data_IF_854655376474
#
_entry.id   IF_854655376474
#
_cell.length_a   1.000
_cell.length_b   1.000
_cell.length_c   1.000
_cell.angle_alpha   90.00
_cell.angle_beta   90.00
_cell.angle_gamma   90.00
#
_symmetry.space_group_name_H-M   'P 1'
#
loop_
_entity.id
_entity.type
_entity.pdbx_description
1 polymer ?
#
# COMPACT_ATOMS: atom_id res chain seq x y z
N UNK A 1 -2.33 -5.59 5.26
CA UNK A 1 -1.99 -6.58 5.61
C UNK A 1 -2.39 -7.82 5.00
N UNK A 2 -1.99 -8.82 4.19
CA UNK A 2 -1.50 -9.28 3.66
C UNK A 2 -2.06 -10.93 4.78
N UNK A 3 -3.08 -10.93 5.34
CA UNK A 3 -3.67 -12.00 6.03
C UNK A 3 -4.18 -13.26 5.43
N UNK A 4 -3.53 -13.49 4.16
CA UNK A 4 -4.14 -14.70 3.67
C UNK A 4 -3.58 -16.09 4.54
N UNK A 5 -4.37 -16.70 5.37
CA UNK A 5 -4.45 -17.72 6.09
C UNK A 5 -3.61 -19.14 5.56
N UNK A 6 -3.31 -18.65 4.29
CA UNK A 6 -2.88 -20.20 3.27
C UNK A 6 -1.87 -20.00 1.95
N UNK A 7 -0.67 -19.34 2.29
CA UNK A 7 0.43 -19.18 1.12
C UNK A 7 0.73 -20.47 0.70
N UNK A 8 -0.19 -20.46 -0.61
CA UNK A 8 -0.05 -21.59 -1.66
C UNK A 8 1.49 -21.44 -2.18
N UNK A 9 1.71 -22.79 -1.60
CA UNK A 9 3.21 -23.44 -2.27
C UNK A 9 3.81 -23.03 -3.75
N UNK A 10 2.48 -22.18 -4.72
CA UNK A 10 2.86 -22.24 -6.30
C UNK A 10 3.05 -20.90 -6.56
N UNK A 11 2.24 -19.86 -5.75
CA UNK A 11 2.40 -18.51 -5.69
C UNK A 11 3.88 -18.27 -5.04
N UNK A 12 4.42 -18.99 -4.01
CA UNK A 12 5.76 -18.55 -3.60
C UNK A 12 7.09 -19.07 -4.32
N UNK A 13 6.86 -20.33 -5.34
CA UNK A 13 7.79 -20.74 -5.92
C UNK A 13 7.57 -20.07 -7.28
N UNK A 14 6.34 -19.55 -7.79
CA UNK A 14 6.37 -18.44 -8.96
C UNK A 14 6.90 -16.76 -8.46
N UNK A 15 7.04 -16.68 -7.37
CA UNK A 15 7.49 -15.06 -6.90
C UNK A 15 9.30 -15.70 -7.12
N UNK A 16 9.51 -16.32 -6.14
CA UNK A 16 11.26 -16.41 -6.08
C UNK A 16 11.43 -17.42 -6.67
N UNK A 17 11.24 -18.54 -7.28
CA UNK A 17 11.19 -19.12 -8.32
C UNK A 17 12.20 -18.45 -9.83
N UNK A 18 11.48 -17.46 -10.51
CA UNK A 18 12.32 -16.87 -11.29
C UNK A 18 13.59 -15.98 -11.01
N UNK A 19 13.31 -15.38 -9.67
CA UNK A 19 15.23 -15.22 -9.13
C UNK A 19 16.00 -15.90 -9.24
N UNK A 20 15.64 -17.28 -8.31
CA UNK A 20 16.09 -18.52 -8.09
C UNK A 20 16.70 -19.12 -9.57
N UNK A 21 15.80 -19.10 -10.44
CA UNK A 21 16.11 -19.47 -11.72
C UNK A 21 17.47 -18.48 -12.54
N UNK A 22 16.90 -17.58 -12.76
CA UNK A 22 17.93 -16.39 -13.08
C UNK A 22 19.28 -16.82 -12.35
N UNK A 23 19.82 -16.51 -10.88
CA UNK A 23 20.48 -16.41 -10.41
C UNK A 23 21.80 -17.83 -10.62
N UNK A 24 20.54 -19.11 -11.05
CA UNK A 24 20.89 -20.59 -11.41
C UNK A 24 21.60 -20.66 -12.67
N UNK A 25 20.79 -19.63 -13.27
CA UNK A 25 21.48 -19.61 -14.85
C UNK A 25 22.51 -18.92 -14.94
N UNK A 26 22.79 -17.89 -14.32
CA UNK A 26 23.57 -17.12 -14.26
C UNK A 26 25.05 -17.75 -13.54
N UNK A 27 24.88 -17.78 -12.31
CA UNK A 27 25.96 -19.19 -11.99
C UNK A 27 26.89 -20.29 -13.02
N UNK A 28 25.59 -20.94 -13.34
CA UNK A 28 25.88 -21.74 -14.43
C UNK A 28 26.69 -21.53 -15.78
N UNK A 29 26.80 -20.24 -16.22
CA UNK A 29 27.03 -19.42 -17.27
C UNK A 29 28.97 -19.52 -16.43
N UNK A 30 28.87 -18.73 -15.29
CA UNK A 30 30.41 -18.45 -14.53
C UNK A 30 30.95 -19.70 -14.17
N UNK A 31 30.40 -20.64 -14.11
CA UNK A 31 30.83 -21.66 -13.71
C UNK A 31 31.62 -22.65 -15.13
N UNK A 32 30.43 -22.57 -16.18
CA UNK A 32 31.19 -23.23 -17.61
C UNK A 32 32.34 -22.28 -17.92
N UNK A 33 32.15 -20.70 -18.01
CA UNK A 33 33.24 -20.43 -18.25
C UNK A 33 34.66 -20.73 -17.69
N UNK A 34 34.84 -20.93 -15.92
CA UNK A 34 35.59 -20.96 -15.33
C UNK A 34 36.30 -22.15 -15.76
N UNK A 35 35.28 -23.43 -16.51
CA UNK A 35 35.92 -25.00 -16.31
C UNK A 35 36.29 -25.67 -17.74
N UNK A 36 35.70 -24.53 -18.71
CA UNK A 36 35.60 -24.41 -19.81
C UNK A 36 36.51 -23.81 -21.02
N UNK A 37 36.79 -22.61 -20.70
CA UNK A 37 37.57 -20.96 -21.00
C UNK A 37 37.99 -20.71 -20.56
N UNK A 38 39.04 -21.38 -19.31
CA UNK A 38 40.34 -21.38 -18.53
C UNK A 38 39.97 -19.32 -18.06
N UNK A 39 38.91 -18.97 -17.92
CA UNK A 39 38.27 -17.82 -17.16
C UNK A 39 38.49 -17.50 -15.91
N UNK A 40 39.71 -17.49 -15.21
CA UNK A 40 40.49 -17.15 -13.66
C UNK A 40 39.75 -16.12 -13.11
N UNK A 41 38.74 -15.70 -12.69
CA UNK A 41 38.39 -14.63 -12.49
C UNK A 41 38.42 -15.23 -10.99
N UNK A 42 38.72 -14.40 -9.69
CA UNK A 42 38.94 -14.71 -8.15
C UNK A 42 38.73 -13.49 -7.45
N UNK A 43 37.63 -13.33 -7.06
CA UNK A 43 36.87 -12.19 -6.27
C UNK A 43 37.82 -12.48 -4.86
N UNK A 44 38.58 -11.48 -4.15
CA UNK A 44 39.12 -12.04 -2.84
C UNK A 44 37.67 -11.85 -1.60
N UNK A 45 37.98 -12.93 -0.65
CA UNK A 45 36.29 -13.82 -0.40
C UNK A 45 36.19 -12.53 1.26
N UNK A 46 37.08 -12.01 1.66
CA UNK A 46 37.03 -10.61 2.49
C UNK A 46 36.08 -9.24 1.80
N UNK A 47 36.09 -9.52 0.83
CA UNK A 47 35.31 -8.10 -0.42
C UNK A 47 33.79 -8.84 -0.20
N UNK A 48 33.51 -9.81 -0.47
CA UNK A 48 32.21 -10.44 -0.71
C UNK A 48 31.99 -10.44 1.26
N UNK A 49 32.75 -11.07 1.92
CA UNK A 49 32.16 -11.02 3.51
C UNK A 49 31.85 -9.62 4.17
N UNK A 50 32.64 -8.51 3.69
CA UNK A 50 32.62 -6.54 3.90
C UNK A 50 31.29 -6.27 3.16
N UNK A 51 30.61 -7.06 1.87
CA UNK A 51 29.58 -6.44 1.38
C UNK A 51 28.47 -7.03 1.54
N UNK A 52 28.71 -8.37 2.02
CA UNK A 52 27.64 -9.16 2.61
C UNK A 52 27.09 -8.84 3.88
N UNK A 53 27.59 -8.44 4.80
CA UNK A 53 27.70 -8.07 6.15
C UNK A 53 27.11 -6.42 6.10
N UNK A 54 27.31 -5.71 4.96
CA UNK A 54 26.78 -3.87 4.92
C UNK A 54 25.62 -3.96 4.26
N UNK A 55 25.58 -4.96 3.34
CA UNK A 55 24.17 -5.41 2.75
C UNK A 55 23.01 -6.12 4.23
N UNK A 56 23.25 -7.02 4.53
CA UNK A 56 22.69 -7.30 5.91
C UNK A 56 22.31 -6.70 7.01
N UNK A 57 23.17 -5.41 7.44
CA UNK A 57 22.75 -4.18 8.38
C UNK A 57 21.94 -3.66 7.65
N UNK A 58 22.19 -3.10 6.67
CA UNK A 58 21.32 -1.98 5.86
C UNK A 58 19.71 -2.72 5.77
N UNK A 59 19.54 -3.72 5.00
CA UNK A 59 18.28 -4.68 4.79
C UNK A 59 17.56 -4.69 6.34
N UNK A 60 18.09 -5.16 7.68
CA UNK A 60 18.26 -4.86 9.12
C UNK A 60 17.50 -3.76 9.42
N UNK A 61 18.27 -3.03 9.17
CA UNK A 61 17.87 -1.02 9.52
C UNK A 61 16.38 -0.48 8.76
N UNK A 62 16.73 -0.64 7.00
CA UNK A 62 15.17 -0.78 6.93
C UNK A 62 14.00 -1.18 7.07
N UNK A 63 14.28 -2.96 7.55
CA UNK A 63 13.03 -3.69 7.58
C UNK A 63 12.21 -2.95 8.62
N UNK A 64 13.51 -2.80 9.93
CA UNK A 64 12.92 -2.17 10.91
C UNK A 64 11.86 -0.73 10.73
N UNK A 65 12.90 0.02 9.93
CA UNK A 65 11.94 1.51 10.00
C UNK A 65 10.36 0.73 9.19
N UNK A 66 10.79 0.40 8.34
CA UNK A 66 9.06 -0.36 7.32
C UNK A 66 8.31 -0.41 8.31
N UNK A 67 8.65 -1.56 9.31
CA UNK A 67 8.23 -2.22 10.39
C UNK A 67 7.26 -1.07 11.39
N UNK A 68 8.04 -0.06 12.27
CA UNK A 68 7.64 0.50 12.46
C UNK A 68 6.82 1.63 11.89
N UNK A 69 6.87 2.09 10.61
CA UNK A 69 5.81 3.30 10.02
C UNK A 69 4.69 1.91 9.44
N UNK A 70 4.57 1.12 9.36
CA UNK A 70 3.27 0.15 9.38
C UNK A 70 2.34 -0.33 10.56
N UNK A 71 3.46 -0.41 11.54
CA UNK A 71 2.80 0.09 13.12
C UNK A 71 2.63 1.05 13.66
N UNK A 72 2.84 2.35 13.35
CA UNK A 72 2.35 3.51 13.60
C UNK A 72 0.70 3.91 12.61
N UNK A 73 0.75 3.28 11.29
CA UNK A 73 -0.31 3.54 10.36
C UNK A 73 -1.36 2.92 11.03
N UNK A 74 -1.46 1.90 11.52
CA UNK A 74 -2.04 0.58 12.25
C UNK A 74 -2.72 1.39 13.60
N UNK A 75 -2.16 1.87 14.71
CA UNK A 75 -2.49 2.49 15.91
C UNK A 75 -3.31 3.72 15.14
N UNK A 76 -2.63 5.01 14.34
CA UNK A 76 -3.30 6.10 14.08
C UNK A 76 -4.85 5.79 13.49
N UNK A 77 -5.03 4.21 12.90
CA UNK A 77 -6.61 3.90 11.90
C UNK A 77 -6.97 3.08 13.01
N UNK A 78 -6.36 2.27 14.38
CA UNK A 78 -7.32 1.72 15.17
C UNK A 78 -7.54 3.00 16.41
N UNK A 79 -6.93 3.95 16.22
CA UNK A 79 -7.34 5.43 17.04
C UNK A 79 -8.63 5.99 16.48
N UNK A 80 -8.52 6.15 15.17
CA UNK A 80 -9.64 6.97 13.80
C UNK A 80 -10.75 5.69 13.92
N UNK A 81 -10.94 4.83 14.38
CA UNK A 81 -11.68 3.52 14.60
C UNK A 81 -12.53 3.82 16.07
N UNK A 82 -11.83 4.13 16.92
CA UNK A 82 -12.33 4.23 18.54
C UNK A 82 -12.98 5.93 18.18
N UNK A 83 -12.52 6.56 18.40
CA UNK A 83 -12.82 7.98 18.32
C UNK A 83 -14.22 8.02 17.01
N UNK A 84 -14.39 7.62 15.97
CA UNK A 84 -15.12 7.09 15.32
C UNK A 84 -16.89 6.91 16.11
N UNK A 85 -16.32 5.83 16.95
CA UNK A 85 -17.61 5.11 17.65
C UNK A 85 -17.93 6.11 19.19
N UNK A 86 -16.79 6.41 19.80
CA UNK A 86 -17.41 7.76 20.65
C UNK A 86 -17.81 9.05 20.29
N UNK A 87 -17.44 9.41 19.12
CA UNK A 87 -18.13 10.61 18.49
C UNK A 87 -19.53 9.86 17.84
N UNK A 88 -19.96 9.22 17.33
CA UNK A 88 -21.58 8.27 16.74
C UNK A 88 -22.00 8.27 18.19
N UNK A 89 -21.60 7.66 19.76
CA UNK A 89 -21.99 7.97 21.03
C UNK A 89 -22.79 9.09 21.26
N UNK A 90 -21.83 10.27 20.95
CA UNK A 90 -21.91 11.67 21.55
C UNK A 90 -22.98 12.12 20.56
N UNK A 91 -23.43 11.68 19.27
CA UNK A 91 -24.19 12.15 18.67
C UNK A 91 -25.76 11.59 18.59
N UNK A 92 -25.78 10.19 18.62
CA UNK A 92 -27.12 9.41 19.41
C UNK A 92 -27.25 10.36 20.43
N UNK A 93 -26.40 9.96 21.32
CA UNK A 93 -27.16 10.63 23.04
C UNK A 93 -27.43 12.54 23.67
N UNK A 94 -26.72 13.48 22.46
CA UNK A 94 -26.92 14.75 22.89
C UNK A 94 -27.51 15.40 21.62
N UNK A 95 -27.45 15.24 20.17
CA UNK A 95 -28.57 15.55 19.34
C UNK A 95 -29.92 14.84 19.84
N UNK A 96 -31.00 15.91 19.42
CA UNK A 96 -32.25 15.73 19.85
C UNK A 96 -33.02 15.34 18.70
N UNK A 97 -32.70 15.90 17.81
CA UNK A 97 -33.32 15.86 15.89
C UNK A 97 -32.84 14.43 15.62
N UNK A 98 -33.58 13.29 15.16
CA UNK A 98 -33.18 12.02 14.03
C UNK A 98 -32.93 12.57 12.92
N UNK A 99 -33.46 13.66 12.35
CA UNK A 99 -32.31 14.16 11.01
C UNK A 99 -31.31 14.53 11.62
N UNK A 100 -31.09 15.47 11.75
CA UNK A 100 -29.70 15.74 12.46
C UNK A 100 -28.63 14.47 12.72
N UNK A 101 -29.12 14.03 13.40
CA UNK A 101 -28.21 12.93 13.95
C UNK A 101 -27.98 12.06 12.38
N UNK A 102 -29.17 11.90 11.68
CA UNK A 102 -28.60 11.00 10.75
C UNK A 102 -27.77 11.31 9.60
N UNK A 103 -28.00 12.57 9.47
CA UNK A 103 -27.27 13.85 8.48
C UNK A 103 -25.49 13.66 8.93
N UNK A 104 -25.41 14.11 10.11
CA UNK A 104 -24.24 13.40 11.19
C UNK A 104 -23.58 12.51 10.65
N UNK A 105 -24.17 10.93 11.05
CA UNK A 105 -23.76 10.37 10.64
C UNK A 105 -23.15 9.69 9.79
N UNK A 106 -23.87 10.09 8.42
CA UNK A 106 -23.86 9.66 7.26
C UNK A 106 -22.37 11.12 7.05
N UNK A 107 -22.43 12.12 6.90
CA UNK A 107 -21.12 13.02 7.05
C UNK A 107 -19.85 12.47 7.18
N UNK A 108 -19.94 12.15 8.75
CA UNK A 108 -18.95 10.72 9.17
C UNK A 108 -18.43 9.63 8.09
N UNK A 109 -19.59 8.93 8.06
CA UNK A 109 -18.96 7.90 6.78
C UNK A 109 -18.40 8.32 5.67
N UNK A 110 -19.05 9.63 5.02
CA UNK A 110 -18.21 10.16 3.88
C UNK A 110 -16.95 10.64 4.12
N UNK A 111 -16.85 11.05 4.87
CA UNK A 111 -15.40 11.53 5.78
C UNK A 111 -14.75 10.00 5.58
N UNK A 112 -14.88 9.04 6.25
CA UNK A 112 -13.77 7.86 6.42
C UNK A 112 -13.93 7.44 4.63
N UNK A 113 -14.59 7.76 4.18
CA UNK A 113 -14.72 7.14 2.24
C UNK A 113 -13.49 7.73 1.83
N UNK A 114 -14.10 9.31 1.92
CA UNK A 114 -12.62 10.49 1.01
C UNK A 114 -11.45 10.36 2.03
N UNK A 115 -10.65 10.43 3.24
CA UNK A 115 -10.16 9.82 3.94
C UNK A 115 -9.19 8.45 3.05
N UNK A 116 -9.82 7.22 2.82
CA UNK A 116 -9.52 6.28 2.05
C UNK A 116 -8.82 6.69 1.01
N UNK A 117 -10.01 7.32 0.23
CA UNK A 117 -9.50 7.60 -1.21
C UNK A 117 -8.25 8.33 -1.04
N UNK A 118 -8.11 9.81 -0.26
CA UNK A 118 -6.75 10.21 0.01
C UNK A 118 -5.39 9.62 0.07
N UNK A 119 -5.67 8.50 1.20
CA UNK A 119 -4.52 8.02 1.25
C UNK A 119 -3.96 6.87 0.45
N UNK A 120 -4.74 6.52 -0.81
CA UNK A 120 -4.62 5.93 -1.88
C UNK A 120 -4.16 6.25 -2.98
N UNK A 121 -4.12 7.67 -3.09
CA UNK A 121 -3.76 8.53 -4.49
C UNK A 121 -1.80 8.41 -4.71
N UNK A 122 -1.39 8.12 -5.53
CA UNK A 122 -0.22 7.68 -5.46
C UNK A 122 0.70 9.14 -5.77
N UNK A 123 1.88 8.65 -4.88
CA UNK A 123 2.60 10.55 -4.65
C UNK A 123 3.95 10.45 -5.60
N UNK A 124 4.57 11.64 -6.05
CA UNK A 124 4.99 11.48 -7.41
C UNK A 124 6.56 11.11 -6.81
N UNK A 125 7.23 10.40 -5.79
CA UNK A 125 8.25 9.84 -5.57
C UNK A 125 8.19 8.18 -5.52
N UNK A 126 6.88 7.92 -5.85
CA UNK A 126 6.19 6.20 -5.74
C UNK A 126 6.83 5.46 -7.11
N UNK A 127 6.93 3.99 -6.72
CA UNK A 127 7.10 3.78 -7.75
C UNK A 127 6.11 3.54 -8.78
N UNK A 128 5.08 3.44 -8.68
CA UNK A 128 3.90 3.85 -9.44
C UNK A 128 3.77 5.20 -10.44
N UNK A 129 4.26 6.49 -9.61
CA UNK A 129 5.00 7.27 -10.60
C UNK A 129 6.62 6.97 -11.58
N UNK A 130 6.76 6.48 -11.35
CA UNK A 130 8.12 5.95 -12.70
C UNK A 130 7.65 5.43 -13.41
N UNK A 131 8.71 5.86 -14.77
CA UNK A 131 8.63 5.60 -16.20
C UNK A 131 9.47 4.56 -16.72
N UNK A 132 8.62 3.69 -17.82
CA UNK A 132 9.00 2.85 -18.04
C UNK A 132 8.37 1.31 -17.72
N UNK A 133 8.94 0.16 -17.70
CA UNK A 133 8.55 -1.23 -17.24
C UNK A 133 7.86 -1.17 -15.72
N UNK A 134 9.29 -0.58 -15.05
CA UNK A 134 9.13 -0.46 -13.25
C UNK A 134 7.85 0.03 -13.26
N UNK A 135 7.17 1.27 -14.07
CA UNK A 135 6.28 1.94 -13.42
C UNK A 135 4.58 1.50 -14.26
N UNK A 136 4.98 0.63 -15.28
CA UNK A 136 3.40 -0.65 -15.79
C UNK A 136 3.56 -1.58 -14.30
N UNK A 137 4.87 -2.01 -14.33
CA UNK A 137 4.43 -3.22 -13.38
C UNK A 137 4.05 -2.83 -12.00
N UNK A 138 4.17 -1.56 -11.51
CA UNK A 138 3.66 -0.76 -10.27
C UNK A 138 2.28 -0.49 -10.23
N UNK A 139 2.00 0.06 -11.54
CA UNK A 139 0.46 0.35 -11.77
C UNK A 139 -0.29 -0.78 -12.15
N UNK A 140 -0.03 -1.59 -12.54
CA UNK A 140 -0.59 -3.18 -12.65
C UNK A 140 -0.91 -3.60 -11.48
N UNK A 141 0.28 -3.79 -10.48
CA UNK A 141 0.37 -4.12 -9.28
C UNK A 141 -0.79 -3.33 -8.01
N UNK A 142 -0.48 -1.80 -8.06
CA UNK A 142 -1.18 -0.79 -7.55
C UNK A 142 -2.75 -1.19 -8.00
N UNK A 143 -3.14 -1.45 -9.34
CA UNK A 143 -4.60 -1.89 -9.68
C UNK A 143 -5.10 -3.01 -9.21
N UNK A 144 -4.48 -4.23 -8.80
CA UNK A 144 -4.79 -5.43 -8.57
C UNK A 144 -5.18 -5.66 -7.32
N UNK A 145 -4.19 -5.10 -6.15
CA UNK A 145 -4.02 -5.21 -4.90
C UNK A 145 -4.44 -4.12 -4.18
N UNK A 146 -4.43 -3.04 -4.93
CA UNK A 146 -4.91 -1.48 -4.22
C UNK A 146 -6.26 -0.89 -4.72
N UNK A 147 -6.15 0.48 -5.98
CA UNK A 147 -7.40 1.18 -6.12
C UNK A 147 -8.32 0.29 -6.99
N UNK A 148 -7.61 -0.90 -7.77
CA UNK A 148 -8.76 -1.58 -8.12
C UNK A 148 -9.31 -2.57 -7.56
N UNK A 149 -9.06 -2.97 -6.51
CA UNK A 149 -9.69 -4.27 -5.78
C UNK A 149 -11.27 -3.52 -5.41
N UNK A 150 -10.92 -2.40 -5.48
CA UNK A 150 -12.89 -1.71 -5.06
C UNK A 150 -12.98 -0.41 -5.91
N UNK A 151 -13.52 -0.88 -7.28
CA UNK A 151 -14.00 -0.32 -8.28
C UNK A 151 -14.27 1.28 -7.82
N UNK A 152 -13.23 2.08 -8.10
CA UNK A 152 -13.66 3.56 -7.86
C UNK A 152 -14.58 4.13 -8.28
N UNK A 153 -15.63 3.72 -8.99
CA UNK A 153 -16.89 3.95 -9.17
C UNK A 153 -18.18 4.24 -8.08
N UNK A 154 -18.01 3.23 -7.36
CA UNK A 154 -18.48 2.86 -6.01
C UNK A 154 -18.90 4.26 -5.09
N UNK A 155 -17.72 4.69 -4.72
CA UNK A 155 -17.92 5.85 -3.66
C UNK A 155 -18.73 7.23 -3.95
N UNK A 156 -18.54 7.98 -5.40
CA UNK A 156 -19.78 8.95 -5.58
C UNK A 156 -21.02 8.58 -5.72
N UNK A 157 -21.04 7.36 -6.39
CA UNK A 157 -22.67 7.23 -6.42
C UNK A 157 -23.39 6.88 -5.14
N UNK A 158 -22.62 5.82 -4.68
CA UNK A 158 -23.24 5.81 -2.74
C UNK A 158 -23.04 6.65 -2.19
N UNK A 159 -22.40 7.89 -2.06
CA UNK A 159 -22.03 8.69 -1.53
C UNK A 159 -23.24 9.82 -1.75
N UNK A 160 -23.69 9.52 -2.91
CA UNK A 160 -25.16 10.41 -2.37
C UNK A 160 -26.67 10.17 -2.05
N UNK A 161 -26.19 8.98 -1.72
CA UNK A 161 -27.17 8.43 -0.60
C UNK A 161 -26.73 8.33 1.07
N UNK A 162 -25.96 9.65 1.02
CA UNK A 162 -25.20 10.27 2.40
C UNK A 162 -25.08 11.24 2.48
N UNK A 163 -24.88 11.95 1.50
CA UNK A 163 -25.07 13.95 1.26
C UNK A 163 -26.11 14.32 0.18
N UNK A 164 -26.61 15.58 0.14
CA UNK A 164 -26.82 16.03 -0.33
C UNK A 164 -26.60 16.56 -2.12
N UNK A 165 -27.41 16.59 -2.91
CA UNK A 165 -26.63 16.27 -4.10
C UNK A 165 -25.70 18.11 -4.00
N UNK A 166 -26.37 19.22 -3.53
CA UNK A 166 -25.73 20.59 -3.52
C UNK A 166 -24.31 20.56 -2.79
N UNK A 167 -24.07 19.35 -1.98
CA UNK A 167 -23.06 19.17 -1.06
C UNK A 167 -21.69 18.19 -2.11
N UNK A 168 -22.79 17.45 -2.42
CA UNK A 168 -21.83 16.49 -3.43
C UNK A 168 -20.97 17.59 -4.30
N UNK A 169 -21.94 18.20 -5.23
CA UNK A 169 -21.35 18.48 -6.19
C UNK A 169 -20.07 20.21 -5.40
N UNK A 170 -20.16 21.00 -4.29
CA UNK A 170 -19.26 21.26 -3.89
C UNK A 170 -18.05 20.75 -3.28
N UNK A 171 -18.51 19.22 -3.24
CA UNK A 171 -17.16 18.46 -2.42
C UNK A 171 -15.97 18.34 -3.97
N UNK A 172 -16.91 18.07 -5.17
CA UNK A 172 -16.06 18.09 -6.55
C UNK A 172 -15.15 18.68 -6.60
N UNK A 173 -15.56 19.60 -6.66
CA UNK A 173 -15.03 21.29 -6.80
C UNK A 173 -13.43 21.37 -5.99
N UNK A 174 -13.48 20.73 -4.62
CA UNK A 174 -12.27 21.25 -3.89
C UNK A 174 -11.10 20.53 -4.17
N UNK A 175 -10.00 20.79 -4.09
CA UNK A 175 -8.93 19.87 -4.24
C UNK A 175 -8.92 18.88 -2.81
N UNK A 176 -9.14 18.90 -1.90
CA UNK A 176 -9.08 18.25 -0.82
C UNK A 176 -10.05 17.85 -0.36
N UNK A 177 -11.11 16.82 -0.47
CA UNK A 177 -12.12 16.76 0.03
C UNK A 177 -12.64 16.40 1.15
N UNK A 178 -11.25 16.48 2.25
CA UNK A 178 -11.43 15.87 3.63
C UNK A 178 -11.86 16.75 4.39
N UNK A 179 -10.93 17.95 3.88
CA UNK A 179 -10.51 19.15 4.83
C UNK A 179 -12.26 19.81 5.03
N UNK A 180 -12.46 19.96 3.75
CA UNK A 180 -13.73 20.75 3.07
C UNK A 180 -15.25 19.79 3.42
N UNK A 181 -15.22 19.05 4.30
CA UNK A 181 -16.42 18.27 4.94
C UNK A 181 -16.92 18.57 6.47
#
# INVERSE_FOLDING_TARGET
MFITRNLKSRNLFNWLGRYALILTFFNGIVAIAYGYFDFKFALPSLFTSVVGTAVAFFIGFKNNQAYDRMWEARKIWGSIVNDSRTWGMRIVNFVKNEEQKQELIYRHITWLYFHRQALLQPTSWEQVSAHGIIGDIAKEFSQKYGLGQVKDDISLKEIQVFISEEEAAELKSVANRVVNL
#
